data_IF_717644915708
#
_entry.id   IF_717644915708
#
_cell.length_a   1.000
_cell.length_b   1.000
_cell.length_c   1.000
_cell.angle_alpha   90.00
_cell.angle_beta   90.00
_cell.angle_gamma   90.00
#
_symmetry.space_group_name_H-M   'P 1'
#
loop_
_entity.id
_entity.type
_entity.pdbx_description
1 polymer ?
#
# COMPACT_ATOMS: atom_id res chain seq x y z
N UNK A 1 -8.90 -35.40 44.34
CA UNK A 1 -8.70 -34.11 44.16
C UNK A 1 -8.15 -33.88 43.03
N UNK A 2 -8.05 -33.19 42.21
CA UNK A 2 -7.28 -32.89 40.77
C UNK A 2 -8.65 -32.17 39.79
N UNK A 3 -8.56 -30.56 39.59
CA UNK A 3 -9.29 -29.81 39.43
C UNK A 3 -8.39 -29.49 38.17
N UNK A 4 -9.10 -29.92 36.76
CA UNK A 4 -8.64 -28.98 35.78
C UNK A 4 -8.93 -27.47 35.73
N UNK A 5 -7.49 -27.14 35.47
CA UNK A 5 -8.25 -25.41 34.66
C UNK A 5 -8.57 -24.98 34.00
N UNK A 6 -9.86 -24.49 33.96
CA UNK A 6 -10.71 -23.37 32.79
C UNK A 6 -9.93 -22.28 32.30
N UNK A 7 -8.93 -22.40 31.52
CA UNK A 7 -8.51 -21.68 31.01
C UNK A 7 -9.48 -20.43 29.83
N UNK A 8 -9.36 -19.69 30.77
CA UNK A 8 -10.22 -18.03 29.62
C UNK A 8 -9.87 -18.19 28.17
N UNK A 9 -11.08 -18.06 27.30
CA UNK A 9 -10.41 -18.62 26.10
C UNK A 9 -10.57 -16.73 25.43
N UNK A 10 -9.01 -16.37 25.86
CA UNK A 10 -8.62 -15.09 25.34
C UNK A 10 -8.12 -15.08 24.02
N UNK A 11 -7.86 -16.14 23.39
CA UNK A 11 -6.82 -15.82 22.19
C UNK A 11 -7.71 -16.41 20.92
N UNK A 12 -8.74 -16.09 20.92
CA UNK A 12 -9.90 -16.18 19.66
C UNK A 12 -10.42 -15.27 18.72
N UNK A 13 -9.97 -14.12 19.17
CA UNK A 13 -10.54 -12.60 18.65
C UNK A 13 -9.54 -11.93 17.44
N UNK A 14 -8.44 -12.41 16.88
CA UNK A 14 -7.86 -11.74 16.01
C UNK A 14 -8.69 -11.89 14.77
N UNK A 15 -10.30 -11.82 15.01
CA UNK A 15 -10.89 -11.81 13.77
C UNK A 15 -10.54 -10.18 13.50
N UNK A 16 -10.37 -9.63 12.08
CA UNK A 16 -10.49 -8.82 11.32
C UNK A 16 -11.61 -7.74 12.31
N UNK A 17 -12.10 -7.41 13.71
CA UNK A 17 -12.95 -6.51 13.75
C UNK A 17 -13.41 -5.67 12.38
N UNK A 18 -14.61 -6.25 12.14
CA UNK A 18 -14.97 -4.92 10.81
C UNK A 18 -15.12 -3.65 11.81
N UNK A 19 -14.21 -2.94 11.17
CA UNK A 19 -13.69 -1.00 12.06
C UNK A 19 -15.35 -0.87 12.07
N UNK A 20 -15.71 -0.39 13.26
CA UNK A 20 -16.35 0.64 13.30
C UNK A 20 -16.63 1.88 12.04
N UNK A 21 -17.75 1.91 11.39
CA UNK A 21 -17.40 3.07 10.55
C UNK A 21 -16.51 4.30 10.93
N UNK A 22 -17.06 4.75 11.79
CA UNK A 22 -15.94 5.99 12.38
C UNK A 22 -14.53 5.71 12.59
N UNK A 23 -13.95 4.45 13.46
CA UNK A 23 -12.56 3.78 13.28
C UNK A 23 -11.95 3.93 11.90
N UNK A 24 -12.44 3.49 11.02
CA UNK A 24 -11.95 3.47 9.71
C UNK A 24 -11.94 4.89 8.91
N UNK A 25 -12.71 6.24 9.23
CA UNK A 25 -12.57 7.23 9.03
C UNK A 25 -11.59 8.45 9.32
N UNK A 26 -11.58 8.07 10.70
CA UNK A 26 -10.35 8.40 11.57
C UNK A 26 -9.14 8.25 10.99
N UNK A 27 -8.89 7.09 11.05
CA UNK A 27 -7.81 6.52 10.43
C UNK A 27 -7.14 6.90 9.05
N UNK A 28 -9.02 7.03 8.22
CA UNK A 28 -8.36 7.87 6.72
C UNK A 28 -7.91 9.56 7.04
N UNK A 29 -8.62 10.04 8.29
CA UNK A 29 -8.44 11.42 8.50
C UNK A 29 -6.84 11.70 8.95
N UNK A 30 -6.85 10.98 9.73
CA UNK A 30 -5.04 10.68 10.20
C UNK A 30 -3.94 10.47 9.13
N UNK A 31 -4.67 9.55 8.13
CA UNK A 31 -3.13 9.59 7.11
C UNK A 31 -3.47 11.12 5.86
N UNK A 32 -4.62 11.34 5.72
CA UNK A 32 -4.66 12.58 4.92
C UNK A 32 -3.47 13.77 5.89
N UNK A 33 -4.32 13.70 7.08
CA UNK A 33 -3.36 15.15 7.91
C UNK A 33 -1.62 14.83 7.81
N UNK A 34 -1.18 13.31 7.70
CA UNK A 34 -0.26 13.03 7.49
C UNK A 34 0.45 13.35 6.65
N UNK A 35 -0.38 13.34 4.85
CA UNK A 35 -0.09 12.94 3.70
C UNK A 35 -0.01 14.59 3.50
N UNK A 36 -0.47 15.41 3.91
CA UNK A 36 -0.85 17.08 3.56
C UNK A 36 0.01 17.60 4.35
N UNK A 37 -0.10 17.52 5.99
CA UNK A 37 0.45 18.70 6.80
C UNK A 37 1.78 18.18 6.85
N UNK A 38 2.59 17.36 6.21
CA UNK A 38 3.86 17.28 6.57
C UNK A 38 4.51 18.07 5.20
N UNK A 39 4.30 17.50 4.01
CA UNK A 39 4.61 18.39 3.40
C UNK A 39 4.21 19.63 3.25
N UNK A 40 3.39 20.61 3.87
CA UNK A 40 3.12 22.05 4.15
C UNK A 40 3.73 22.55 4.65
N UNK A 41 4.42 21.67 6.14
CA UNK A 41 5.11 21.72 7.56
C UNK A 41 6.27 22.66 6.67
N UNK A 42 6.81 21.69 6.09
CA UNK A 42 8.40 21.42 5.57
C UNK A 42 8.73 22.47 4.69
N UNK A 43 7.99 22.88 3.58
CA UNK A 43 7.26 23.62 2.47
C UNK A 43 7.25 25.05 2.99
N UNK A 44 6.58 25.20 3.97
CA UNK A 44 5.89 26.25 4.62
C UNK A 44 7.20 26.52 5.87
N UNK A 45 7.77 26.22 6.72
CA UNK A 45 9.04 26.44 6.93
C UNK A 45 9.91 26.54 6.14
N UNK A 46 10.42 26.21 5.05
CA UNK A 46 11.55 26.54 4.19
C UNK A 46 11.13 28.02 3.66
N UNK A 47 9.77 27.88 3.29
CA UNK A 47 9.44 29.55 2.89
C UNK A 47 9.42 30.99 3.85
N UNK A 48 8.86 30.19 4.82
CA UNK A 48 9.36 31.47 6.37
C UNK A 48 10.84 31.35 6.58
N UNK A 49 11.32 30.57 6.07
CA UNK A 49 12.90 30.72 6.77
C UNK A 49 13.71 31.52 5.35
N UNK A 50 13.30 31.18 4.15
CA UNK A 50 13.87 32.16 3.05
C UNK A 50 13.47 33.51 3.15
N UNK A 51 12.33 33.55 3.97
CA UNK A 51 12.21 35.61 3.84
C UNK A 51 12.64 36.32 5.07
N UNK A 52 13.52 35.75 5.78
CA UNK A 52 13.76 36.00 7.09
C UNK A 52 14.81 37.37 6.37
N UNK A 53 15.58 38.24 7.01
CA UNK A 53 16.98 39.22 6.53
C UNK A 53 17.77 38.03 6.90
N UNK A 54 19.23 38.41 5.78
CA UNK A 54 20.54 37.76 5.98
C UNK A 54 21.38 37.96 7.01
N UNK A 55 20.88 37.25 8.43
CA UNK A 55 21.63 37.97 9.83
C UNK A 55 22.93 37.62 9.87
N UNK A 56 24.22 37.80 10.10
CA UNK A 56 25.63 37.60 10.40
C UNK A 56 25.52 37.14 11.71
N UNK A 57 24.91 37.27 12.39
CA UNK A 57 25.31 36.69 13.74
C UNK A 57 24.34 34.83 14.16
N UNK A 58 23.85 35.22 13.21
CA UNK A 58 22.34 33.59 13.38
C UNK A 58 22.70 32.96 11.92
N UNK A 59 23.79 32.38 11.21
CA UNK A 59 23.28 31.42 9.55
C UNK A 59 22.45 30.56 9.75
N UNK A 60 21.59 30.60 9.48
CA UNK A 60 20.08 29.82 9.24
C UNK A 60 20.40 29.67 7.65
N UNK A 61 20.32 28.30 7.44
CA UNK A 61 20.44 27.43 6.64
C UNK A 61 19.20 27.62 5.40
N UNK A 62 19.45 28.92 4.63
CA UNK A 62 18.13 29.33 3.31
C UNK A 62 18.36 28.90 2.35
N UNK A 63 17.48 28.10 1.50
CA UNK A 63 16.56 27.87 0.39
C UNK A 63 17.33 28.47 -0.57
N UNK A 64 16.88 29.95 -0.76
CA UNK A 64 16.97 30.79 -1.63
C UNK A 64 16.70 30.84 -3.01
N UNK A 65 15.31 30.31 -2.61
CA UNK A 65 14.74 30.16 -3.95
C UNK A 65 14.54 30.77 -5.08
N UNK A 66 14.84 30.53 -6.36
CA UNK A 66 14.88 31.59 -7.62
C UNK A 66 16.50 32.03 -7.19
N UNK A 67 17.34 32.63 -6.82
CA UNK A 67 18.49 33.12 -6.69
C UNK A 67 19.43 32.37 -7.48
N UNK A 68 19.82 31.16 -8.48
CA UNK A 68 20.48 31.05 -8.91
C UNK A 68 19.62 30.46 -10.15
N UNK A 69 18.22 29.03 -9.38
CA UNK A 69 17.54 29.02 -10.90
C UNK A 69 16.14 28.96 -10.19
N UNK A 70 15.54 28.42 -11.19
CA UNK A 70 13.56 28.18 -10.32
C UNK A 70 13.74 26.66 -9.39
N UNK A 71 14.69 26.78 -8.80
CA UNK A 71 14.73 25.54 -7.49
C UNK A 71 15.63 26.36 -6.30
N UNK A 72 15.90 25.59 -5.51
CA UNK A 72 16.38 26.02 -4.60
C UNK A 72 18.28 25.79 -4.77
N UNK A 73 18.87 27.07 -4.10
CA UNK A 73 20.42 27.41 -4.59
C UNK A 73 21.31 26.75 -4.73
N UNK A 74 21.45 25.80 -3.34
CA UNK A 74 21.98 24.86 -3.55
C UNK A 74 21.78 23.54 -2.83
N UNK A 75 23.24 22.02 -2.78
CA UNK A 75 22.71 20.94 -2.61
C UNK A 75 22.61 20.50 -1.18
N UNK A 76 23.22 21.20 -0.21
CA UNK A 76 22.42 21.12 1.03
C UNK A 76 21.73 21.91 1.15
N UNK A 77 21.25 22.68 0.80
CA UNK A 77 19.82 23.30 0.89
C UNK A 77 18.50 22.49 0.35
N UNK A 78 18.75 21.69 -0.65
CA UNK A 78 18.14 20.61 -1.22
C UNK A 78 18.12 19.16 -0.13
N UNK A 79 19.36 18.83 0.01
CA UNK A 79 18.89 17.84 1.29
C UNK A 79 18.30 18.09 2.46
N UNK A 80 18.72 19.25 2.78
CA UNK A 80 17.79 19.49 4.04
C UNK A 80 16.38 19.56 4.22
N UNK A 81 15.90 20.33 3.00
CA UNK A 81 13.95 20.31 3.03
C UNK A 81 13.72 19.90 1.69
N UNK A 82 14.19 18.80 1.02
CA UNK A 82 13.48 17.91 0.22
C UNK A 82 13.92 16.49 0.44
N UNK A 83 15.82 16.70 -0.29
CA UNK A 83 15.61 14.95 -0.57
C UNK A 83 15.91 14.43 1.17
N UNK A 84 16.01 14.86 2.18
CA UNK A 84 16.15 14.14 3.50
C UNK A 84 14.97 13.96 4.13
N UNK A 85 13.82 14.21 4.08
CA UNK A 85 12.48 13.94 4.64
C UNK A 85 12.37 13.32 3.19
N UNK A 86 12.34 13.28 2.45
CA UNK A 86 11.84 12.36 0.93
C UNK A 86 12.87 10.79 1.16
N UNK A 87 13.80 11.12 1.67
CA UNK A 87 15.08 9.81 1.72
C UNK A 87 14.58 9.28 2.91
N UNK A 88 14.37 9.80 4.31
CA UNK A 88 13.69 9.38 5.51
C UNK A 88 12.33 8.22 4.87
N UNK A 89 11.44 8.95 4.23
CA UNK A 89 10.24 8.32 4.13
C UNK A 89 10.84 6.89 3.25
N UNK A 90 11.42 6.90 2.54
CA UNK A 90 11.71 5.91 1.36
C UNK A 90 12.35 4.74 2.13
N UNK A 91 13.65 5.06 2.81
CA UNK A 91 13.62 4.66 4.08
C UNK A 91 12.96 3.55 4.56
N UNK A 92 12.03 4.59 5.41
CA UNK A 92 11.26 3.56 6.50
C UNK A 92 10.00 2.54 5.33
N UNK A 93 9.55 3.41 4.31
CA UNK A 93 8.73 2.64 3.42
C UNK A 93 9.43 1.06 3.14
N UNK A 94 11.12 1.21 2.85
CA UNK A 94 11.64 0.08 2.15
C UNK A 94 12.06 -0.73 3.16
N UNK A 95 11.68 -0.39 4.56
CA UNK A 95 11.68 -1.25 5.56
C UNK A 95 10.34 -1.90 6.23
N UNK A 96 9.15 -0.91 6.05
CA UNK A 96 7.96 -1.86 6.08
C UNK A 96 7.78 -2.93 4.81
N UNK A 97 8.11 -2.39 3.64
CA UNK A 97 8.08 -3.43 2.64
C UNK A 97 9.26 -4.83 2.86
N UNK A 98 10.42 -4.54 3.77
CA UNK A 98 11.24 -5.58 3.82
C UNK A 98 10.75 -6.43 4.90
N UNK A 99 10.29 -6.05 5.95
CA UNK A 99 8.85 -6.73 7.09
C UNK A 99 8.34 -7.57 5.90
N UNK A 100 7.26 -7.26 5.41
CA UNK A 100 5.78 -7.74 5.33
C UNK A 100 6.93 -8.42 3.82
N UNK A 101 7.88 -8.24 3.27
CA UNK A 101 8.46 -9.35 1.99
C UNK A 101 8.78 -10.58 3.29
N UNK A 102 9.45 -10.33 3.86
CA UNK A 102 9.89 -11.73 5.20
C UNK A 102 8.31 -12.05 5.59
N UNK A 103 7.52 -11.71 6.05
CA UNK A 103 6.33 -12.65 6.47
C UNK A 103 5.62 -13.17 5.24
N UNK A 104 5.30 -12.48 4.45
CA UNK A 104 4.74 -13.21 2.80
C UNK A 104 6.12 -14.30 2.81
N UNK A 105 7.48 -14.48 2.47
CA UNK A 105 7.79 -14.86 2.00
C UNK A 105 8.21 -16.68 3.45
N UNK A 106 8.27 -16.10 4.51
CA UNK A 106 8.38 -17.33 5.96
C UNK A 106 7.09 -17.69 5.72
N UNK A 107 5.77 -17.29 5.47
CA UNK A 107 4.93 -17.61 5.99
C UNK A 107 4.11 -18.32 4.29
N UNK A 108 5.03 -18.74 3.50
CA UNK A 108 4.59 -19.26 2.13
C UNK A 108 5.24 -20.64 2.76
N UNK A 109 6.83 -20.50 3.45
CA UNK A 109 7.41 -21.35 3.20
C UNK A 109 7.08 -22.26 4.70
N UNK A 110 6.08 -22.25 5.59
CA UNK A 110 5.17 -22.59 6.67
C UNK A 110 4.13 -23.73 6.26
N UNK A 111 4.13 -23.85 5.01
CA UNK A 111 3.27 -24.76 4.21
C UNK A 111 1.19 -24.79 4.59
N UNK A 112 0.73 -23.85 5.09
CA UNK A 112 -0.62 -23.43 5.15
C UNK A 112 -0.91 -23.20 3.71
N UNK A 113 -0.79 -23.19 2.30
CA UNK A 113 -0.73 -22.75 1.17
C UNK A 113 -2.46 -22.88 0.67
N UNK A 114 -3.25 -23.53 1.48
CA UNK A 114 -4.42 -24.00 0.48
C UNK A 114 -5.66 -22.64 0.99
N UNK A 115 -5.44 -21.96 1.96
CA UNK A 115 -6.97 -21.27 1.89
C UNK A 115 -6.75 -19.96 1.82
N UNK A 116 -5.17 -19.33 2.06
CA UNK A 116 -4.68 -17.55 2.25
C UNK A 116 -4.23 -17.48 1.08
N UNK A 117 -3.82 -18.06 0.06
CA UNK A 117 -2.74 -17.94 -1.24
C UNK A 117 -3.08 -16.29 -1.83
N UNK A 118 -5.02 -16.31 -2.02
CA UNK A 118 -5.44 -14.76 -2.98
C UNK A 118 -4.96 -13.42 -1.84
N UNK A 119 -5.45 -13.80 -0.66
CA UNK A 119 -5.07 -12.27 0.09
C UNK A 119 -3.32 -11.97 0.05
N UNK A 120 -2.91 -13.21 0.36
CA UNK A 120 -1.30 -13.21 0.77
C UNK A 120 -0.89 -12.63 -1.00
N UNK A 121 -1.20 -13.26 -2.31
CA UNK A 121 -0.88 -12.68 -3.45
C UNK A 121 -1.37 -11.40 -3.92
N UNK A 122 -2.28 -11.14 -3.56
CA UNK A 122 -2.91 -9.44 -3.68
C UNK A 122 -2.13 -8.58 -3.16
N UNK A 123 -1.54 -9.16 -1.68
CA UNK A 123 -1.16 -7.93 -0.78
C UNK A 123 0.70 -8.04 -1.75
N UNK A 124 1.17 -8.80 -1.51
CA UNK A 124 2.26 -9.44 -2.74
C UNK A 124 2.01 -8.27 -3.96
N UNK A 125 1.38 -8.32 -4.45
CA UNK A 125 0.94 -7.29 -6.38
C UNK A 125 0.74 -6.26 -5.57
N UNK A 126 0.00 -5.64 -4.60
CA UNK A 126 -0.17 -4.22 -3.98
C UNK A 126 1.89 -3.75 -3.86
N UNK A 127 2.51 -4.67 -3.15
CA UNK A 127 3.57 -4.20 -2.29
C UNK A 127 4.59 -4.21 -3.54
N UNK A 128 4.26 -5.20 -4.36
CA UNK A 128 5.60 -4.63 -5.09
C UNK A 128 4.85 -3.64 -6.42
N UNK A 129 3.71 -3.28 -6.61
CA UNK A 129 3.26 -2.15 -7.18
C UNK A 129 4.17 -0.83 -6.50
N UNK A 130 3.51 -1.36 -5.27
CA UNK A 130 4.44 0.28 -4.46
C UNK A 130 5.60 0.87 -4.24
N UNK A 131 6.55 -0.65 -4.12
CA UNK A 131 8.15 -0.78 -4.43
C UNK A 131 8.40 -0.13 -6.23
N UNK A 132 7.96 -0.81 -7.11
CA UNK A 132 8.33 -0.58 -8.55
C UNK A 132 7.93 0.81 -8.66
N UNK A 133 6.54 1.48 -8.64
CA UNK A 133 6.35 2.53 -9.51
C UNK A 133 6.59 3.56 -8.56
N UNK A 134 6.82 3.73 -7.40
CA UNK A 134 7.30 4.79 -6.35
C UNK A 134 8.21 4.38 -5.71
N UNK A 135 9.00 2.97 -5.12
CA UNK A 135 10.07 3.09 -5.00
C UNK A 135 11.63 3.25 -5.89
N UNK A 136 11.48 3.02 -7.01
CA UNK A 136 12.14 3.07 -8.35
C UNK A 136 12.80 4.43 -8.96
N UNK A 137 11.39 5.03 -9.30
CA UNK A 137 11.38 5.95 -9.51
C UNK A 137 12.29 7.74 -8.70
N UNK A 138 11.90 7.73 -6.94
CA UNK A 138 12.80 8.34 -6.20
C UNK A 138 13.98 8.01 -6.02
N UNK A 139 14.44 6.79 -5.74
CA UNK A 139 15.97 6.27 -5.90
C UNK A 139 16.52 6.47 -7.24
N UNK A 140 15.87 6.60 -8.08
CA UNK A 140 16.36 7.28 -9.13
C UNK A 140 17.03 9.04 -9.38
N UNK A 141 15.89 9.52 -8.75
CA UNK A 141 16.01 11.08 -8.26
C UNK A 141 17.27 11.23 -7.22
N UNK A 142 17.37 11.01 -6.34
CA UNK A 142 18.34 10.73 -5.30
C UNK A 142 19.74 10.23 -5.55
N UNK A 143 19.73 9.63 -6.84
CA UNK A 143 21.04 9.33 -7.34
C UNK A 143 21.04 10.26 -8.23
N UNK A 144 20.77 10.37 -9.03
CA UNK A 144 20.77 11.89 -10.01
C UNK A 144 21.06 12.55 -9.43
N UNK A 145 20.65 13.37 -8.52
CA UNK A 145 21.40 14.23 -7.63
C UNK A 145 22.19 14.44 -6.82
N UNK A 146 22.54 13.22 -6.16
CA UNK A 146 23.71 12.51 -5.96
C UNK A 146 24.76 12.10 -6.56
N UNK A 147 24.83 12.24 -7.55
CA UNK A 147 26.14 11.67 -8.06
C UNK A 147 26.18 12.37 -9.66
N UNK A 148 24.93 13.20 -9.65
CA UNK A 148 25.24 14.50 -11.07
C UNK A 148 25.94 13.71 -11.96
N UNK A 149 26.93 14.31 -13.11
CA UNK A 149 27.17 14.22 -14.09
C UNK A 149 26.46 14.66 -15.58
N UNK A 150 26.70 14.23 -16.88
CA UNK A 150 26.09 14.55 -17.74
C UNK A 150 24.12 14.02 -17.94
N UNK A 151 23.57 15.65 -18.14
CA UNK A 151 22.43 15.47 -18.26
C UNK A 151 21.67 14.76 -18.73
N UNK A 152 21.78 14.14 -20.13
CA UNK A 152 21.89 12.96 -21.12
C UNK A 152 21.28 11.47 -19.77
N UNK A 153 21.92 11.28 -19.15
CA UNK A 153 22.41 9.87 -18.74
C UNK A 153 21.30 10.06 -17.77
N UNK A 154 20.45 10.82 -17.18
CA UNK A 154 19.48 11.14 -16.34
C UNK A 154 18.06 11.27 -17.32
N UNK A 155 17.99 12.11 -18.89
CA UNK A 155 16.85 12.02 -19.67
C UNK A 155 15.89 10.65 -19.44
N UNK A 156 16.30 9.46 -18.80
CA UNK A 156 15.40 8.08 -19.03
C UNK A 156 14.74 8.26 -17.83
N UNK A 157 15.55 8.69 -16.74
CA UNK A 157 15.04 8.20 -15.29
C UNK A 157 14.03 9.55 -15.09
N UNK A 158 14.41 10.44 -15.63
CA UNK A 158 13.70 11.47 -15.15
C UNK A 158 12.19 11.82 -16.44
N UNK A 159 12.31 11.38 -17.44
CA UNK A 159 11.04 10.80 -18.04
C UNK A 159 10.14 9.90 -17.57
N UNK A 160 10.65 8.83 -16.72
CA UNK A 160 9.29 7.61 -15.96
C UNK A 160 9.29 8.26 -14.87
N UNK A 161 10.46 9.66 -13.89
CA UNK A 161 9.99 10.34 -13.02
C UNK A 161 8.44 11.30 -13.60
N UNK A 162 8.65 12.16 -14.97
CA UNK A 162 8.12 13.26 -14.96
C UNK A 162 6.39 12.11 -15.46
N UNK A 163 6.42 10.70 -15.71
CA UNK A 163 5.35 10.05 -16.02
C UNK A 163 4.87 9.16 -15.25
N UNK A 164 5.18 9.72 -13.79
CA UNK A 164 5.10 8.63 -12.77
C UNK A 164 3.16 8.86 -12.20
N UNK A 165 2.79 10.50 -12.67
CA UNK A 165 1.09 10.31 -12.69
C UNK A 165 0.43 8.91 -13.20
N UNK A 166 1.15 8.98 -14.57
CA UNK A 166 -0.05 8.01 -15.59
C UNK A 166 0.65 6.83 -15.02
N UNK A 167 2.02 6.34 -14.18
CA UNK A 167 2.14 5.08 -14.11
C UNK A 167 0.88 5.15 -12.94
N UNK A 168 1.00 5.78 -11.74
CA UNK A 168 0.06 5.40 -10.65
C UNK A 168 -1.23 5.44 -11.42
N UNK A 169 -1.69 5.70 -12.21
CA UNK A 169 -3.05 6.06 -12.71
C UNK A 169 -3.15 3.99 -13.55
N UNK A 170 -2.12 3.62 -14.21
CA UNK A 170 -2.29 2.32 -14.89
C UNK A 170 -2.14 1.88 -13.57
N UNK A 171 -0.65 1.88 -12.42
CA UNK A 171 -1.03 0.76 -11.74
C UNK A 171 -2.43 0.81 -10.16
N UNK A 172 -3.50 1.41 -10.42
CA UNK A 172 -4.37 2.12 -9.42
C UNK A 172 -5.37 1.42 -10.03
N UNK A 173 -6.02 2.87 -11.12
CA UNK A 173 -6.97 3.15 -11.99
C UNK A 173 -7.41 1.68 -13.10
N UNK A 174 -6.06 0.84 -13.59
CA UNK A 174 -6.71 0.13 -14.53
C UNK A 174 -7.13 -1.46 -14.06
N UNK A 175 -6.97 -1.47 -12.60
CA UNK A 175 -7.55 -2.44 -11.84
C UNK A 175 -8.78 -3.25 -12.29
N UNK A 176 -8.78 -4.66 -12.57
CA UNK A 176 -10.13 -5.03 -13.18
C UNK A 176 -11.66 -4.98 -11.55
N UNK A 177 -11.35 -4.00 -10.76
CA UNK A 177 -12.19 -4.03 -10.01
C UNK A 177 -12.97 -2.61 -10.07
N UNK A 178 -11.61 -2.08 -10.35
CA UNK A 178 -12.46 -0.22 -10.87
C UNK A 178 -12.65 -0.04 -11.52
N UNK A 179 -12.49 -0.98 -12.83
CA UNK A 179 -13.03 -1.24 -14.65
C UNK A 179 -14.33 -1.73 -14.15
N UNK A 180 -14.31 -3.34 -13.58
CA UNK A 180 -15.86 -3.12 -13.50
C UNK A 180 -16.90 -2.58 -12.58
N UNK A 181 -16.49 -1.55 -11.67
CA UNK A 181 -17.67 -0.53 -11.03
C UNK A 181 -17.74 0.66 -12.07
N UNK A 182 -16.62 1.03 -12.38
CA UNK A 182 -16.73 1.91 -14.08
C UNK A 182 -17.98 1.44 -14.83
N UNK A 183 -17.58 0.13 -14.76
CA UNK A 183 -18.55 -0.34 -16.33
C UNK A 183 -20.07 -0.65 -15.84
N UNK A 184 -20.13 -1.02 -14.46
CA UNK A 184 -21.31 -1.07 -13.61
C UNK A 184 -22.00 0.38 -13.51
N UNK A 185 -21.25 1.69 -13.32
CA UNK A 185 -21.73 2.95 -13.51
C UNK A 185 -22.33 3.31 -14.60
N UNK A 186 -20.98 3.37 -15.88
CA UNK A 186 -21.81 3.62 -16.80
C UNK A 186 -22.89 2.44 -17.65
N UNK A 187 -22.66 1.21 -17.03
CA UNK A 187 -24.15 1.08 -17.61
C UNK A 187 -25.60 0.57 -16.71
N UNK A 188 -25.65 1.64 -15.70
CA UNK A 188 -26.63 2.30 -14.72
C UNK A 188 -27.35 3.30 -15.73
N UNK A 189 -28.13 2.59 -16.92
CA UNK A 189 -29.04 3.86 -17.18
C UNK A 189 -30.04 3.46 -16.61
N UNK A 190 -30.51 5.15 -16.08
CA UNK A 190 -32.03 4.77 -15.17
C UNK A 190 -33.30 4.44 -15.62
N UNK A 191 -32.99 3.28 -16.83
CA UNK A 191 -34.53 2.91 -17.90
C UNK A 191 -34.57 1.63 -17.30
N UNK A 192 -35.79 1.43 -16.90
CA UNK A 192 -36.21 -0.04 -16.22
C UNK A 192 -35.98 -1.20 -15.03
N UNK A 193 -36.92 0.01 -14.23
CA UNK A 193 -37.39 -0.87 -12.74
C UNK A 193 -38.64 -0.64 -12.68
N UNK A 194 -39.20 -0.15 -13.81
CA UNK A 194 -41.29 -0.13 -14.32
C UNK A 194 -40.89 -1.88 -14.92
N UNK A 195 -42.11 -2.32 -14.50
CA UNK A 195 -42.16 -3.66 -14.98
C UNK A 195 -41.85 -5.66 -15.06
N UNK A 196 -41.52 -4.93 -13.15
CA UNK A 196 -41.77 -6.85 -13.14
C UNK A 196 -43.25 -7.08 -12.32
N UNK A 197 -43.87 -6.38 -12.38
CA UNK A 197 -45.32 -7.16 -11.38
C UNK A 197 -45.62 -7.99 -12.89
N UNK A 198 -45.68 -8.91 -12.88
CA UNK A 198 -46.09 -10.48 -13.97
C UNK A 198 -46.17 -11.49 -13.60
N UNK A 199 -47.08 -12.12 -12.47
CA UNK A 199 -47.76 -13.10 -12.21
C UNK A 199 -46.56 -14.86 -12.36
N UNK A 200 -46.31 -15.55 -11.43
CA UNK A 200 -46.23 -17.24 -11.47
C UNK A 200 -46.74 -17.23 -10.41
N UNK A 201 -47.60 -17.93 -10.17
CA UNK A 201 -48.25 -18.77 -8.86
C UNK A 201 -47.77 -19.82 -8.21
N UNK A 202 -47.89 -20.04 -7.10
CA UNK A 202 -47.64 -21.66 -6.38
C UNK A 202 -47.04 -22.66 -6.44
N UNK A 203 -46.50 -23.50 -5.87
CA UNK A 203 -47.28 -24.18 -4.74
C UNK A 203 -45.78 -25.10 -4.48
N UNK A 204 -45.62 -25.67 -2.64
CA UNK A 204 -45.88 -26.22 -2.10
C UNK A 204 -44.76 -27.22 -1.98
N UNK A 205 -43.94 -27.45 -0.58
CA UNK A 205 -43.14 -28.72 0.31
C UNK A 205 -42.76 -29.57 -0.36
N UNK A 206 -42.29 -30.41 0.44
CA UNK A 206 -41.68 -32.32 0.71
C UNK A 206 -40.17 -32.46 -0.22
N UNK A 207 -39.44 -33.11 0.30
CA UNK A 207 -39.42 -33.82 1.39
C UNK A 207 -37.71 -34.06 1.40
N UNK A 208 -36.95 -34.62 2.18
CA UNK A 208 -36.19 -35.34 2.10
C UNK A 208 -36.39 -36.59 2.56
N UNK A 209 -35.56 -37.78 1.83
CA UNK A 209 -34.05 -38.54 2.63
C UNK A 209 -33.32 -39.34 1.87
N UNK A 210 -32.33 -40.06 2.88
CA UNK A 210 -31.77 -40.44 3.98
C UNK A 210 -30.16 -41.06 3.19
N UNK A 211 -29.31 -41.23 4.13
CA UNK A 211 -28.14 -42.49 4.27
C UNK A 211 -27.23 -43.05 3.09
N UNK A 212 -26.30 -42.82 3.35
CA UNK A 212 -25.54 -44.28 2.90
C UNK A 212 -24.02 -43.98 3.01
N UNK A 213 -23.33 -44.68 3.84
CA UNK A 213 -22.20 -44.86 4.32
C UNK A 213 -21.06 -45.64 3.47
N UNK A 214 -19.17 -45.01 3.42
CA UNK A 214 -18.18 -46.36 3.09
C UNK A 214 -17.24 -45.32 3.70
N UNK A 215 -16.79 -46.24 4.62
CA UNK A 215 -15.52 -46.16 4.86
C UNK A 215 -14.20 -46.55 4.27
N UNK A 216 -12.89 -46.46 3.95
CA UNK A 216 -11.72 -46.17 4.68
C UNK A 216 -10.62 -45.73 4.12
N UNK A 217 -9.38 -45.01 5.12
CA UNK A 217 -8.10 -45.22 5.17
C UNK A 217 -7.28 -45.32 3.64
N UNK A 218 -6.13 -45.16 3.58
CA UNK A 218 -5.10 -44.45 4.37
C UNK A 218 -3.88 -43.61 3.62
N UNK A 219 -2.91 -42.84 4.47
CA UNK A 219 -1.72 -42.70 3.49
C UNK A 219 -0.79 -42.88 2.80
N UNK A 220 0.07 -41.54 1.71
CA UNK A 220 1.28 -41.81 1.31
C UNK A 220 2.36 -40.91 2.14
N UNK A 221 3.28 -40.65 2.55
CA UNK A 221 4.10 -39.78 3.26
C UNK A 221 5.29 -39.45 2.23
N UNK A 222 5.52 -38.26 1.84
CA UNK A 222 6.91 -38.04 0.93
C UNK A 222 7.58 -37.02 1.67
N UNK A 223 8.88 -37.21 2.17
CA UNK A 223 9.78 -36.74 3.42
C UNK A 223 10.09 -35.53 2.37
N UNK A 224 10.38 -33.76 3.45
CA UNK A 224 11.38 -32.94 2.90
C UNK A 224 12.66 -33.25 1.92
N UNK A 225 13.68 -32.53 1.53
CA UNK A 225 14.13 -31.31 2.76
C UNK A 225 14.40 -30.33 2.12
N UNK A 226 14.60 -29.10 2.70
CA UNK A 226 15.41 -27.78 2.50
C UNK A 226 15.30 -27.11 3.90
N UNK A 227 15.76 -26.62 4.95
CA UNK A 227 16.38 -26.09 5.80
C UNK A 227 17.26 -24.94 5.26
N UNK A 228 15.99 -23.62 4.92
CA UNK A 228 17.06 -22.99 4.69
C UNK A 228 16.56 -21.76 6.12
N UNK A 229 17.28 -21.29 7.14
CA UNK A 229 16.65 -20.78 8.52
C UNK A 229 16.48 -19.05 7.81
N UNK A 230 15.29 -18.89 7.54
CA UNK A 230 15.14 -17.73 7.81
C UNK A 230 15.01 -17.07 9.22
#
# INVERSE_FOLDING_TARGET
MLTVPSYPSAFRDLRPVSLEKGQETLRLRIYACYAWGGPLLIAGLAALVDHFPPDPEYSFLRPRFGEKQCWFYGNMEILAYFFGPVGGLLAINLLFFAITARELTCGLWKGEFVKSTTERATLGRICMKLVIVMGITWVADVVSWAVGGPQYIWYFTDLLNACQGVLIFMAVGCQPQVRAALKRFFSRNPQTNAGRQGNGHSTTSHGMPSMGDSVTQNPSTKTAPLETIC
#
